data_IF_893479679219
#
_entry.id   IF_893479679219
#
_cell.length_a   1.000
_cell.length_b   1.000
_cell.length_c   1.000
_cell.angle_alpha   90.00
_cell.angle_beta   90.00
_cell.angle_gamma   90.00
#
_symmetry.space_group_name_H-M   'P 1'
#
loop_
_entity.id
_entity.type
_entity.pdbx_description
1 polymer ?
#
# COMPACT_ATOMS: atom_id res chain seq x y z
N UNK A 1 11.74 13.83 -4.52
CA UNK A 1 11.85 12.52 -4.00
C UNK A 1 11.32 11.40 -3.73
N UNK A 2 10.62 10.16 -4.36
CA UNK A 2 10.30 8.95 -3.30
C UNK A 2 11.08 8.23 -2.41
N UNK A 3 10.60 8.25 -0.96
CA UNK A 3 11.40 8.04 0.17
C UNK A 3 10.75 6.66 0.48
N UNK A 4 10.10 6.04 -0.25
CA UNK A 4 9.30 5.00 0.74
C UNK A 4 7.82 5.61 1.68
N UNK A 5 6.99 4.60 1.65
CA UNK A 5 5.87 5.04 2.75
C UNK A 5 6.14 5.24 3.83
N UNK A 6 5.40 5.91 5.20
CA UNK A 6 6.34 6.06 6.41
C UNK A 6 4.99 5.31 6.93
N UNK A 7 5.15 4.04 7.09
CA UNK A 7 4.12 2.69 7.30
C UNK A 7 3.45 3.28 9.07
N UNK A 8 4.66 3.20 9.55
CA UNK A 8 4.16 3.81 11.43
C UNK A 8 3.56 4.67 11.27
N UNK A 9 3.79 6.20 10.49
CA UNK A 9 3.07 7.56 10.57
C UNK A 9 1.41 7.02 9.89
N UNK A 10 1.44 6.14 9.09
CA UNK A 10 0.16 5.75 8.76
C UNK A 10 -0.85 4.83 9.84
N UNK A 11 -0.46 3.73 10.04
CA UNK A 11 -0.67 2.61 11.41
C UNK A 11 -0.98 3.52 12.44
N UNK A 12 -0.53 4.68 12.80
CA UNK A 12 -0.70 5.34 14.10
C UNK A 12 -1.89 6.15 13.91
N UNK A 13 -2.24 6.95 12.85
CA UNK A 13 -2.85 7.31 12.04
C UNK A 13 -4.25 6.67 12.29
N UNK A 14 -4.15 5.72 11.74
CA UNK A 14 -5.41 4.82 11.60
C UNK A 14 -6.13 4.25 12.36
N UNK A 15 -5.27 4.39 13.99
CA UNK A 15 -5.39 3.37 14.75
C UNK A 15 -6.11 4.62 15.58
N UNK A 16 -5.74 6.10 15.69
CA UNK A 16 -6.08 6.99 16.35
C UNK A 16 -7.23 7.54 15.59
N UNK A 17 -7.60 7.73 14.62
CA UNK A 17 -8.97 7.84 14.05
C UNK A 17 -10.11 7.01 14.07
N UNK A 18 -9.44 5.41 13.98
CA UNK A 18 -10.63 4.49 14.29
C UNK A 18 -11.79 4.54 12.62
N UNK A 19 -11.43 5.00 11.91
CA UNK A 19 -11.78 4.73 10.71
C UNK A 19 -10.58 4.19 9.10
N UNK A 20 -10.96 3.43 8.17
CA UNK A 20 -10.20 3.10 7.29
C UNK A 20 -9.24 4.15 6.65
N UNK A 21 -7.87 3.84 6.88
CA UNK A 21 -7.03 5.22 5.94
C UNK A 21 -6.29 4.88 4.39
N UNK A 22 -6.64 5.88 4.17
CA UNK A 22 -5.60 5.48 2.44
C UNK A 22 -3.77 5.95 2.53
N UNK A 23 -2.89 5.60 2.83
CA UNK A 23 -1.63 5.83 2.44
C UNK A 23 -1.48 6.47 1.52
N UNK A 24 -0.93 8.21 1.34
CA UNK A 24 -0.89 9.34 0.55
C UNK A 24 0.64 9.57 0.74
N UNK A 25 1.29 8.68 -0.52
CA UNK A 25 2.43 9.40 -0.94
C UNK A 25 3.87 8.61 -0.54
N UNK A 26 4.77 8.46 -0.87
CA UNK A 26 6.30 7.81 -0.97
C UNK A 26 6.02 6.32 -1.47
N UNK A 27 4.96 5.76 -1.97
CA UNK A 27 5.50 4.24 -2.71
C UNK A 27 5.97 4.72 -4.41
N UNK A 28 6.95 3.34 -4.69
CA UNK A 28 7.98 3.63 -5.21
C UNK A 28 8.27 2.54 -5.44
N UNK A 29 7.60 1.30 -5.10
CA UNK A 29 8.48 -0.08 -5.80
C UNK A 29 7.04 -1.26 -4.95
N UNK A 30 7.33 -2.75 -5.11
CA UNK A 30 6.76 -4.08 -4.69
C UNK A 30 6.97 -3.99 -2.55
N UNK A 31 7.65 -3.70 -2.74
CA UNK A 31 8.11 -3.90 -1.19
C UNK A 31 7.40 -2.74 -0.34
N UNK A 32 6.99 -1.68 -0.56
CA UNK A 32 6.02 -1.02 -0.24
C UNK A 32 4.76 -1.58 -0.31
N UNK A 33 4.28 -2.53 -1.26
CA UNK A 33 2.92 -2.89 -0.83
C UNK A 33 2.91 -3.63 0.01
N UNK A 34 4.26 -4.86 -0.05
CA UNK A 34 4.16 -5.94 0.96
C UNK A 34 4.08 -5.27 2.25
N UNK A 35 4.81 -4.10 2.34
CA UNK A 35 4.56 -3.71 3.96
C UNK A 35 3.33 -2.74 4.37
N UNK A 36 2.33 -2.60 3.29
CA UNK A 36 1.35 -2.50 3.51
C UNK A 36 0.24 -2.95 3.65
N UNK A 37 0.12 -4.28 3.01
CA UNK A 37 -0.40 -5.43 3.02
C UNK A 37 -0.28 -6.26 4.74
N UNK A 38 0.97 -6.07 5.18
CA UNK A 38 1.34 -6.68 6.60
C UNK A 38 0.61 -5.49 7.61
N UNK A 39 0.29 -4.33 7.26
CA UNK A 39 -0.07 -3.80 8.55
C UNK A 39 -1.84 -3.35 8.25
N UNK A 40 -2.39 -3.80 6.91
CA UNK A 40 -4.30 -4.00 6.44
C UNK A 40 -4.81 -4.62 7.74
N UNK A 41 -4.58 -4.97 8.87
CA UNK A 41 -5.28 -5.10 10.26
C UNK A 41 -5.29 -3.99 11.15
N UNK A 42 -4.24 -3.19 10.92
CA UNK A 42 -4.33 -2.11 11.36
C UNK A 42 -4.78 -0.52 10.77
N UNK A 43 -5.78 -1.01 9.96
CA UNK A 43 -7.04 -0.08 9.87
C UNK A 43 -6.41 0.48 7.67
N UNK A 44 -5.16 0.44 7.51
CA UNK A 44 -4.64 0.54 6.49
C UNK A 44 -5.00 -0.01 5.38
N UNK A 45 -6.31 0.41 4.71
CA UNK A 45 -7.36 -0.15 3.64
C UNK A 45 -6.51 0.22 2.33
N UNK A 46 -5.43 1.32 2.00
CA UNK A 46 -5.14 0.75 1.04
C UNK A 46 -3.79 2.34 0.36
N UNK A 47 -3.69 2.58 -0.79
CA UNK A 47 -2.46 3.53 -1.52
C UNK A 47 -2.60 4.09 -2.34
N UNK A 48 -2.59 5.53 -2.16
CA UNK A 48 -2.59 6.09 -3.57
C UNK A 48 -1.37 5.96 -4.64
N UNK A 49 -1.25 5.10 -5.73
CA UNK A 49 -0.43 5.38 -6.65
C UNK A 49 -0.58 6.30 -7.62
N UNK A 50 1.03 7.28 -7.27
CA UNK A 50 0.90 8.81 -8.19
C UNK A 50 2.36 8.40 -9.01
N UNK A 51 3.33 9.31 -8.91
CA UNK A 51 4.46 9.70 -9.70
C UNK A 51 4.94 8.12 -10.19
N UNK A 52 5.56 7.13 -9.01
CA UNK A 52 5.47 5.83 -9.47
C UNK A 52 5.17 5.07 -10.60
N UNK A 53 3.90 5.38 -11.00
CA UNK A 53 3.44 5.06 -12.13
C UNK A 53 4.09 5.47 -13.20
N UNK A 54 4.00 6.94 -13.72
CA UNK A 54 4.76 7.76 -14.13
C UNK A 54 6.06 7.97 -14.96
N UNK A 55 6.84 7.57 -13.52
CA UNK A 55 8.09 7.46 -13.67
C UNK A 55 8.68 5.79 -14.03
N UNK A 56 7.55 5.19 -14.40
CA UNK A 56 7.96 3.29 -15.10
C UNK A 56 8.42 2.89 -13.24
N UNK A 57 8.83 3.33 -11.88
CA UNK A 57 9.25 2.68 -10.76
C UNK A 57 8.57 1.73 -10.31
N UNK A 58 7.11 1.54 -10.82
CA UNK A 58 6.29 0.97 -10.25
C UNK A 58 5.27 -0.17 -11.13
N UNK A 59 5.16 -1.13 -11.66
CA UNK A 59 4.18 -1.79 -12.68
C UNK A 59 2.90 -1.87 -11.52
N UNK A 60 2.54 -0.65 -12.11
CA UNK A 60 0.47 -0.92 -11.37
C UNK A 60 0.01 -2.41 -11.34
N UNK A 61 -0.31 -3.20 -12.40
CA UNK A 61 -1.07 -4.09 -12.94
C UNK A 61 -0.10 -5.51 -11.75
N UNK A 62 1.31 -5.35 -12.17
CA UNK A 62 2.22 -6.57 -11.21
C UNK A 62 1.61 -5.82 -9.30
N UNK A 63 1.79 -4.44 -9.53
CA UNK A 63 1.23 -4.17 -7.52
C UNK A 63 0.14 -5.11 -7.02
N UNK A 64 -0.83 -4.08 -8.29
CA UNK A 64 -2.20 -4.93 -7.79
C UNK A 64 -2.46 -6.76 -7.52
N UNK A 65 -1.97 -6.91 -8.12
CA UNK A 65 -2.03 -8.44 -8.13
C UNK A 65 -1.13 -9.03 -7.23
N UNK A 66 0.24 -8.18 -7.26
CA UNK A 66 0.68 -8.92 -5.91
C UNK A 66 0.24 -8.94 -4.54
N UNK A 67 -0.75 -7.31 -3.98
CA UNK A 67 -1.91 -7.22 -3.19
C UNK A 67 -2.60 -8.24 -3.06
N UNK A 68 -3.45 -8.73 -4.02
CA UNK A 68 -4.68 -9.73 -4.38
C UNK A 68 -3.58 -10.98 -3.51
N UNK A 69 -2.67 -11.30 -3.78
CA UNK A 69 -1.98 -12.45 -3.53
C UNK A 69 -2.01 -12.67 -2.35
N UNK A 70 -1.44 -11.83 -1.30
CA UNK A 70 -0.98 -11.22 -0.20
C UNK A 70 -1.94 -11.61 0.53
N UNK A 71 -3.33 -11.12 -0.43
CA UNK A 71 -4.87 -10.94 1.03
C UNK A 71 -5.39 -12.25 0.47
N UNK A 72 -4.91 -13.27 -0.49
CA UNK A 72 -6.06 -14.21 -0.79
C UNK A 72 -7.16 -14.26 -1.36
N UNK A 73 -7.58 -13.15 -2.59
CA UNK A 73 -8.38 -12.49 -3.32
C UNK A 73 -8.19 -13.66 -4.63
N UNK A 74 -7.13 -13.84 -4.79
CA UNK A 74 -6.87 -14.72 -6.33
C UNK A 74 -7.28 -16.36 -6.11
N UNK A 75 -7.10 -17.28 -4.76
CA UNK A 75 -7.76 -18.22 -4.44
C UNK A 75 -9.58 -18.38 -5.20
N UNK A 76 -10.09 -17.04 -5.15
CA UNK A 76 -11.50 -17.27 -5.40
C UNK A 76 -11.75 -16.60 -6.71
N UNK A 77 -10.97 -16.94 -7.66
CA UNK A 77 -11.23 -16.52 -8.92
C UNK A 77 -11.00 -17.67 -9.72
#
# INVERSE_FOLDING_TARGET
>A
MLQGINIDATVKLAQAVGIPVIASGGLSNLTDIESLCEVEEHGVEGVICGRAIYSGDLDFAAAQKRADELNGELDNA
#
